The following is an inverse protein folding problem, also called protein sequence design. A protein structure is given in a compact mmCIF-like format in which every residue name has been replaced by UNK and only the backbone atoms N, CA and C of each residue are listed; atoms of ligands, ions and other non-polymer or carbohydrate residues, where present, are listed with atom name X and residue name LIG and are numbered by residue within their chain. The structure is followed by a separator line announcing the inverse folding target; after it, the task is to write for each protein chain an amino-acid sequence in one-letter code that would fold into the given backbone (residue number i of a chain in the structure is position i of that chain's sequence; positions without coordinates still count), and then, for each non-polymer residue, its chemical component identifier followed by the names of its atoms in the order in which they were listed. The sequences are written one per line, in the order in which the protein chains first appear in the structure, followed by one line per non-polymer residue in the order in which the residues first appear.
data_IF_685954786608
#
_entry.id   IF_685954786608
#
_cell.length_a   1.000
_cell.length_b   1.000
_cell.length_c   1.000
_cell.angle_alpha   90.00
_cell.angle_beta   90.00
_cell.angle_gamma   90.00
#
_symmetry.space_group_name_H-M   'P 1'
#
loop_
_entity.id
_entity.type
_entity.pdbx_description
1 polymer ?
#
# COMPACT_ATOMS: atom_id res chain seq x y z
N UNK A 1 24.85 -8.15 1.76
CA UNK A 1 23.52 -7.48 2.90
C UNK A 1 21.95 -8.05 2.79
N UNK A 2 21.58 -8.38 4.11
CA UNK A 2 20.11 -8.93 3.88
C UNK A 2 19.09 -7.83 3.70
N UNK A 3 18.33 -8.01 2.95
CA UNK A 3 17.33 -6.78 2.70
C UNK A 3 16.00 -7.45 2.88
N UNK A 4 15.29 -6.67 3.47
CA UNK A 4 13.83 -6.79 4.13
C UNK A 4 12.63 -6.50 3.41
N UNK A 5 11.75 -6.81 3.46
CA UNK A 5 10.00 -6.19 2.87
C UNK A 5 9.20 -5.62 3.29
N UNK A 6 8.61 -4.57 3.18
CA UNK A 6 7.64 -3.62 3.24
C UNK A 6 6.55 -4.31 2.95
N UNK A 7 5.25 -4.26 3.25
CA UNK A 7 4.08 -4.50 2.52
C UNK A 7 3.17 -3.13 2.59
N UNK A 8 2.57 -2.34 2.10
CA UNK A 8 2.13 -1.07 2.66
C UNK A 8 0.76 -1.82 1.52
N UNK A 9 -0.57 -1.34 2.33
CA UNK A 9 -1.64 -1.08 1.40
C UNK A 9 -2.39 0.30 1.32
N UNK A 10 -3.11 0.32 0.60
CA UNK A 10 -3.51 1.76 0.09
C UNK A 10 -4.00 2.68 1.17
N UNK A 11 -4.53 1.60 1.81
CA UNK A 11 -5.40 2.01 2.94
C UNK A 11 -4.86 2.31 4.09
N UNK A 12 -3.71 1.82 4.24
CA UNK A 12 -2.70 1.91 5.81
C UNK A 12 -1.52 2.88 5.28
N UNK A 13 -0.94 3.26 4.16
CA UNK A 13 -0.25 4.54 4.21
C UNK A 13 -0.15 5.78 4.51
N UNK A 14 0.13 5.71 5.79
CA UNK A 14 0.03 7.11 6.63
C UNK A 14 1.63 7.55 6.31
N UNK A 15 1.67 8.94 7.07
CA UNK A 15 2.86 9.59 7.57
C UNK A 15 4.04 8.40 8.46
N UNK A 16 3.63 7.65 9.16
CA UNK A 16 4.11 6.30 9.78
C UNK A 16 4.89 5.88 8.79
N UNK A 17 4.90 5.57 7.54
CA UNK A 17 5.65 5.12 6.89
C UNK A 17 7.22 5.76 6.27
N UNK A 18 6.88 7.10 6.12
CA UNK A 18 7.92 8.11 6.03
C UNK A 18 8.46 7.65 7.49
N UNK A 19 8.19 8.16 8.69
CA UNK A 19 8.91 8.30 9.96
C UNK A 19 9.39 6.95 10.03
N UNK A 20 9.36 5.61 10.08
CA UNK A 20 9.82 4.27 9.87
C UNK A 20 10.31 3.96 9.08
N UNK A 21 10.97 4.96 7.84
CA UNK A 21 11.53 4.51 6.52
C UNK A 21 12.67 5.39 6.70
N UNK A 22 12.50 6.52 7.38
CA UNK A 22 13.60 7.56 8.10
C UNK A 22 14.70 7.14 8.77
N UNK A 23 14.22 6.42 10.26
CA UNK A 23 14.83 5.56 10.79
C UNK A 23 15.57 4.50 10.10
N UNK A 24 15.62 3.75 9.59
CA UNK A 24 15.86 2.98 8.59
C UNK A 24 17.21 3.09 8.14
N UNK A 25 18.29 2.27 8.30
CA UNK A 25 19.40 1.92 7.43
C UNK A 25 19.69 0.89 6.59
N UNK A 26 18.70 -0.35 6.76
CA UNK A 26 18.83 -1.43 6.24
C UNK A 26 18.02 -1.49 4.69
N UNK A 27 18.97 -2.02 3.96
CA UNK A 27 17.90 -2.34 2.24
C UNK A 27 16.95 -2.86 2.37
N UNK A 28 15.61 -2.63 1.74
CA UNK A 28 14.02 -2.81 1.61
C UNK A 28 13.64 -2.66 0.44
N UNK A 29 12.87 -3.71 0.27
CA UNK A 29 12.17 -3.58 -1.06
C UNK A 29 10.76 -3.50 -0.57
N UNK A 30 9.90 -2.63 -1.12
CA UNK A 30 8.01 -2.85 -1.31
C UNK A 30 7.15 -3.07 -1.98
N UNK A 31 6.34 -3.73 -1.72
CA UNK A 31 5.11 -4.53 -2.22
C UNK A 31 4.03 -3.61 -1.84
N UNK A 32 3.15 -2.87 -2.40
CA UNK A 32 2.12 -1.74 -2.93
C UNK A 32 0.95 -2.42 -3.19
N UNK A 33 0.14 -2.92 -2.24
CA UNK A 33 -1.12 -3.66 -2.40
C UNK A 33 -2.49 -2.38 -2.71
N UNK A 34 -2.49 -2.71 -3.92
CA UNK A 34 -4.16 -1.99 -4.02
C UNK A 34 -5.27 -3.07 -4.01
N UNK A 35 -5.65 -2.60 -3.02
CA UNK A 35 -6.88 -3.40 -2.70
C UNK A 35 -8.05 -2.60 -3.94
N UNK A 36 -8.57 -3.75 -4.54
CA UNK A 36 -9.23 -3.70 -5.51
C UNK A 36 -10.69 -3.46 -5.05
N UNK A 37 -11.21 -3.11 -3.58
CA UNK A 37 -12.17 -2.47 -3.06
C UNK A 37 -11.57 -0.82 -2.83
N UNK A 38 -12.91 -0.17 -3.28
CA UNK A 38 -12.96 0.97 -2.91
C UNK A 38 -13.00 0.95 -1.34
N UNK A 39 -12.32 1.90 -0.67
CA UNK A 39 -11.99 2.33 1.02
C UNK A 39 -13.81 2.10 1.27
N UNK A 40 -13.85 1.98 2.17
CA UNK A 40 -14.87 2.35 3.22
C UNK A 40 -15.26 3.67 2.90
N UNK A 41 -14.42 4.42 3.78
CA UNK A 41 -14.61 6.05 3.79
C UNK A 41 -14.46 6.58 2.63
N UNK A 42 -13.89 6.40 1.11
CA UNK A 42 -14.61 6.43 0.00
C UNK A 42 -15.69 6.11 -0.60
N UNK A 43 -16.23 5.07 -0.54
CA UNK A 43 -17.22 4.58 -0.60
C UNK A 43 -18.75 5.50 0.44
N UNK A 44 -18.56 5.48 1.96
CA UNK A 44 -19.05 6.42 2.26
C UNK A 44 -19.37 7.96 2.14
N UNK A 45 -17.88 8.46 1.60
CA UNK A 45 -17.74 9.75 0.67
C UNK A 45 -18.92 9.76 -0.27
N UNK A 46 -19.07 9.06 -1.05
CA UNK A 46 -19.81 8.99 -2.77
C UNK A 46 -20.72 8.70 -2.37
N UNK A 47 -21.38 8.33 -1.13
CA UNK A 47 -23.05 7.91 -0.60
C UNK A 47 -23.43 9.52 -0.21
N UNK A 48 -22.60 9.95 0.49
CA UNK A 48 -22.55 11.17 1.03
C UNK A 48 -22.83 12.83 0.21
N UNK A 49 -22.10 12.68 -0.95
CA UNK A 49 -21.99 13.94 -1.82
C UNK A 49 -23.02 13.69 -2.74
N UNK A 50 -23.95 12.70 -2.39
CA UNK A 50 -25.07 12.84 -3.59
C UNK A 50 -25.42 11.54 -4.91
N UNK A 51 -24.55 10.55 -4.62
CA UNK A 51 -25.08 9.14 -5.32
C UNK A 51 -26.47 8.90 -4.63
N UNK A 52 -27.54 9.68 -4.39
CA UNK A 52 -28.33 9.46 -3.70
C UNK A 52 -29.18 8.26 -3.97
N UNK A 53 -29.17 7.35 -3.59
CA UNK A 53 -29.36 5.95 -3.26
C UNK A 53 -29.35 4.87 -4.44
N UNK A 54 -28.46 5.40 -5.25
CA UNK A 54 -28.08 4.33 -6.81
C UNK A 54 -26.64 3.99 -6.50
N UNK A 55 -26.57 2.78 -6.79
CA UNK A 55 -25.28 1.92 -6.67
C UNK A 55 -23.98 3.10 -7.77
N UNK A 56 -22.51 3.64 -7.46
CA UNK A 56 -21.84 3.94 -8.70
C UNK A 56 -22.12 2.80 -9.59
N UNK A 57 -21.89 3.67 -11.22
CA UNK A 57 -22.06 3.02 -12.11
C UNK A 57 -20.47 2.34 -12.36
N UNK A 58 -20.36 1.34 -13.03
CA UNK A 58 -19.11 0.44 -13.41
C UNK A 58 -18.13 1.44 -13.72
N UNK A 59 -18.33 2.21 -14.45
CA UNK A 59 -17.71 3.42 -14.79
C UNK A 59 -16.79 4.40 -13.86
N UNK A 60 -17.15 4.27 -12.72
CA UNK A 60 -17.22 5.45 -11.20
C UNK A 60 -15.86 4.73 -10.74
N UNK A 61 -16.74 3.27 -10.92
CA UNK A 61 -15.66 2.99 -9.67
C UNK A 61 -14.94 2.01 -10.65
N UNK A 62 -14.29 2.63 -11.73
CA UNK A 62 -13.03 1.78 -12.42
C UNK A 62 -12.16 3.23 -12.65
N UNK A 63 -13.09 4.17 -12.88
CA UNK A 63 -12.41 5.33 -12.39
C UNK A 63 -11.84 6.03 -10.80
N UNK A 64 -12.52 5.23 -10.05
CA UNK A 64 -11.68 5.30 -9.17
C UNK A 64 -10.28 4.64 -8.31
N UNK A 65 -10.92 3.37 -8.83
CA UNK A 65 -9.73 2.08 -9.20
C UNK A 65 -8.44 2.57 -10.02
N UNK A 66 -8.69 3.22 -10.65
CA UNK A 66 -7.17 3.49 -11.64
C UNK A 66 -6.62 4.59 -10.85
N UNK A 67 -8.02 5.88 -10.37
CA UNK A 67 -6.97 7.08 -9.20
C UNK A 67 -5.87 6.73 -8.48
N UNK A 68 -6.83 5.75 -7.34
CA UNK A 68 -5.98 4.53 -6.76
C UNK A 68 -4.44 4.07 -7.15
N UNK A 69 -4.94 3.15 -8.18
CA UNK A 69 -3.75 2.94 -8.65
C UNK A 69 -2.75 4.19 -9.06
N UNK A 70 -3.04 5.15 -9.78
CA UNK A 70 -1.73 6.05 -9.91
C UNK A 70 -1.41 6.68 -9.01
N UNK A 71 -1.87 7.28 -7.99
CA UNK A 71 -1.87 7.89 -6.82
C UNK A 71 -0.82 6.94 -6.16
N UNK A 72 -1.34 5.32 -5.78
CA UNK A 72 -0.02 4.81 -5.13
C UNK A 72 1.21 4.48 -5.73
N UNK A 73 0.98 4.54 -6.77
CA UNK A 73 2.62 4.45 -7.95
C UNK A 73 3.37 5.67 -8.11
N UNK A 74 2.44 6.81 -8.06
CA UNK A 74 3.20 8.03 -7.59
C UNK A 74 4.15 8.16 -6.57
N UNK A 75 3.20 7.99 -5.71
CA UNK A 75 3.54 7.48 -3.75
C UNK A 75 5.21 6.80 -3.81
N UNK A 76 4.67 5.62 -4.32
CA UNK A 76 6.04 4.78 -4.59
C UNK A 76 7.42 5.17 -5.52
N UNK A 77 6.85 6.46 -6.22
CA UNK A 77 8.13 7.03 -6.81
C UNK A 77 8.57 8.13 -5.64
N UNK A 78 8.17 8.53 -5.08
CA UNK A 78 8.66 9.23 -3.94
C UNK A 78 9.11 8.72 -3.32
N UNK A 79 8.73 7.92 -2.55
CA UNK A 79 9.47 6.75 -1.15
C UNK A 79 10.71 6.60 -2.16
N UNK A 80 10.59 5.90 -3.36
CA UNK A 80 11.96 5.54 -3.84
C UNK A 80 13.12 6.57 -3.75
N UNK A 81 12.65 7.58 -4.24
CA UNK A 81 13.60 9.06 -4.46
C UNK A 81 13.81 9.87 -3.09
N UNK A 82 13.22 9.36 -2.23
CA UNK A 82 13.34 10.33 -0.81
C UNK A 82 14.23 9.34 -0.10
N UNK A 83 14.37 7.94 -0.35
CA UNK A 83 14.57 7.12 1.00
C UNK A 83 15.55 6.17 0.03
N UNK A 84 17.15 5.85 0.24
CA UNK A 84 17.95 5.57 -0.31
C UNK A 84 18.10 3.80 -0.05
N UNK A 85 17.16 3.73 0.89
CA UNK A 85 17.18 2.24 1.72
C UNK A 85 16.38 1.15 0.79
N UNK A 86 15.52 1.80 -0.23
CA UNK A 86 14.07 1.69 -0.86
C UNK A 86 15.18 0.60 -2.16
N UNK A 87 15.60 -0.61 -2.62
CA UNK A 87 16.02 -1.50 -3.90
C UNK A 87 14.64 -1.60 -4.90
N UNK A 88 13.84 -2.21 -4.44
CA UNK A 88 12.55 -2.04 -5.52
C UNK A 88 11.35 -1.78 -4.78
N UNK A 89 10.68 -1.87 -5.71
CA UNK A 89 9.05 -1.43 -5.61
C UNK A 89 8.52 -1.95 -6.74
N UNK A 90 7.46 -2.55 -5.83
CA UNK A 90 6.26 -3.39 -6.69
C UNK A 90 4.85 -3.15 -6.45
N UNK A 91 3.92 -3.38 -7.33
CA UNK A 91 2.58 -2.96 -7.44
C UNK A 91 1.86 -4.45 -7.19
N UNK A 92 0.91 -4.33 -6.54
CA UNK A 92 -0.33 -5.72 -6.39
C UNK A 92 -1.88 -5.45 -6.38
N UNK A 93 -2.85 -6.60 -6.53
CA UNK A 93 -3.71 -6.46 -6.29
C UNK A 93 -3.98 -7.50 -5.33
N UNK A 94 -2.94 -8.60 -4.92
CA UNK A 94 -3.46 -9.70 -4.22
C UNK A 94 -3.33 -9.35 -2.96
N UNK A 95 -4.00 -10.30 -1.81
CA UNK A 95 -4.03 -10.10 -0.90
C UNK A 95 -2.99 -9.70 0.14
N UNK A 96 -2.82 -9.29 1.15
CA UNK A 96 -1.80 -9.38 2.14
C UNK A 96 -1.85 -10.75 2.82
N UNK A 97 -2.49 -11.42 3.09
CA UNK A 97 -2.00 -13.07 3.19
C UNK A 97 -1.19 -13.57 2.20
N UNK A 98 -1.32 -13.93 1.09
CA UNK A 98 -1.09 -13.70 -0.37
C UNK A 98 0.44 -13.71 -0.84
N UNK A 99 0.43 -12.01 -0.23
CA UNK A 99 1.87 -11.95 -0.66
C UNK A 99 3.07 -12.06 0.82
N UNK A 100 2.41 -12.33 1.56
CA UNK A 100 3.31 -12.93 2.60
C UNK A 100 3.67 -14.15 2.48
N UNK A 101 2.83 -14.92 2.35
CA UNK A 101 3.04 -16.68 2.30
C UNK A 101 4.29 -16.55 0.62
N UNK A 102 3.92 -15.92 -0.16
CA UNK A 102 4.83 -15.92 -1.68
C UNK A 102 6.32 -15.85 -1.18
N UNK A 103 6.49 -14.97 -0.34
CA UNK A 103 7.56 -14.06 -0.04
C UNK A 103 8.18 -14.86 1.30
N UNK A 104 7.63 -15.70 2.45
CA UNK A 104 7.71 -16.40 2.75
C UNK A 104 9.73 -17.05 2.98
N UNK A 105 10.18 -16.78 3.57
CA UNK A 105 11.86 -17.58 3.23
C UNK A 105 12.77 -16.93 2.54
N UNK A 106 11.69 -15.84 1.64
CA UNK A 106 12.54 -15.17 0.44
C UNK A 106 13.36 -13.31 1.16
N UNK A 107 12.88 -13.44 2.32
CA UNK A 107 13.26 -12.47 3.31
C UNK A 107 13.41 -12.63 4.43
N UNK A 108 14.22 -11.69 5.12
CA UNK A 108 14.49 -12.50 6.73
C UNK A 108 13.63 -11.53 7.42
N UNK A 109 12.70 -10.84 7.52
CA UNK A 109 11.74 -10.32 7.91
C UNK A 109 11.19 -9.07 6.97
N UNK A 110 9.45 -9.85 7.05
CA UNK A 110 8.57 -8.97 6.76
C UNK A 110 8.05 -7.89 7.64
N UNK A 111 7.60 -6.73 6.81
CA UNK A 111 7.16 -5.79 7.73
C UNK A 111 5.85 -5.42 7.07
N UNK A 112 4.80 -4.82 7.71
CA UNK A 112 3.11 -4.65 7.33
C UNK A 112 2.96 -3.36 7.69
N UNK A 113 2.69 -2.20 6.92
CA UNK A 113 2.06 -1.13 7.51
C UNK A 113 0.78 -1.06 7.57
N UNK A 114 0.23 -0.65 9.21
CA UNK A 114 -0.97 -0.34 9.10
C UNK A 114 -1.14 1.16 9.70
N UNK A 115 -2.66 1.17 9.76
CA UNK A 115 -2.81 2.76 10.34
C UNK A 115 -2.49 3.46 11.13
N UNK A 116 -2.01 2.84 12.43
CA UNK A 116 -0.84 3.42 13.73
C UNK A 116 0.51 2.69 13.65
N UNK A 117 0.62 1.63 13.25
CA UNK A 117 1.91 0.74 13.77
C UNK A 117 2.62 0.31 12.37
N UNK A 118 3.63 0.08 12.06
CA UNK A 118 4.42 -1.20 11.07
C UNK A 118 4.80 -2.44 11.96
N UNK A 119 4.37 -4.02 11.63
CA UNK A 119 4.18 -4.91 12.33
C UNK A 119 5.62 -5.67 11.91
N UNK A 120 6.05 -6.51 12.46
CA UNK A 120 6.71 -7.63 12.17
C UNK A 120 5.93 -8.98 11.91
N UNK A 121 5.82 -9.45 10.84
CA UNK A 121 5.40 -10.94 10.61
C UNK A 121 6.23 -11.93 10.54
N UNK A 122 6.51 -12.77 11.11
CA UNK A 122 7.45 -14.04 12.04
C UNK A 122 6.72 -15.12 10.99
#
# INVERSE_FOLDING_TARGET
MKKHLLIITASDDTPIVDEWLQERNEPLDIIYILNEEIPEEVSSWMLYTGFLGEKPTEDVVNAIKEEMRIRGEERLVMLKERFSVIKEVQVTSESVENVIEENKGKYPEIFIAKRKNIEEVR
#
